data_IF_475369517545
#
_entry.id   IF_475369517545
#
_cell.length_a   1.000
_cell.length_b   1.000
_cell.length_c   1.000
_cell.angle_alpha   90.00
_cell.angle_beta   90.00
_cell.angle_gamma   90.00
#
_symmetry.space_group_name_H-M   'P 1'
#
loop_
_entity.id
_entity.type
_entity.pdbx_description
1 polymer ?
#
# COMPACT_ATOMS: atom_id res chain seq x y z
N UNK A 1 18.03 -1.13 22.03
CA UNK A 1 18.05 0.29 21.09
C UNK A 1 19.35 0.34 20.78
N UNK A 2 19.60 0.19 19.57
CA UNK A 2 21.27 1.08 18.66
C UNK A 2 21.37 2.19 19.37
N UNK A 3 22.33 2.87 19.97
CA UNK A 3 22.88 3.62 20.58
C UNK A 3 22.61 5.07 18.85
N UNK A 4 23.04 4.39 17.48
CA UNK A 4 22.79 5.20 16.48
C UNK A 4 21.07 5.89 15.91
N UNK A 5 20.48 4.64 16.45
CA UNK A 5 18.96 4.87 16.10
C UNK A 5 18.41 5.77 17.60
N UNK A 6 18.87 5.80 18.53
CA UNK A 6 18.57 6.71 19.62
C UNK A 6 18.85 8.18 19.34
N UNK A 7 20.15 8.48 18.48
CA UNK A 7 20.93 9.93 18.54
C UNK A 7 19.69 10.22 17.14
N UNK A 8 19.16 9.12 15.39
CA UNK A 8 18.37 9.49 14.89
C UNK A 8 17.27 9.77 14.97
N UNK A 9 16.52 9.41 15.99
CA UNK A 9 15.22 9.35 16.96
C UNK A 9 15.30 11.40 17.54
N UNK A 10 16.41 11.34 18.59
CA UNK A 10 16.99 12.62 19.22
C UNK A 10 16.67 13.93 18.07
N UNK A 11 17.24 13.67 16.77
CA UNK A 11 17.32 15.03 16.28
C UNK A 11 16.35 14.50 14.79
N UNK A 12 15.20 14.21 15.60
CA UNK A 12 14.10 13.90 14.63
C UNK A 12 14.26 13.65 12.89
N UNK A 13 15.63 12.99 12.63
CA UNK A 13 15.51 12.05 11.38
C UNK A 13 15.04 10.89 11.30
N UNK A 14 14.58 10.30 12.59
CA UNK A 14 13.55 9.08 11.82
C UNK A 14 12.46 8.97 13.45
N UNK A 15 11.41 8.28 12.95
CA UNK A 15 10.29 8.42 13.60
C UNK A 15 10.32 6.95 13.98
N UNK A 16 9.59 6.79 15.47
CA UNK A 16 9.14 5.18 15.70
C UNK A 16 7.49 5.07 15.62
N UNK A 17 7.25 3.99 15.11
CA UNK A 17 6.10 3.10 15.55
C UNK A 17 6.23 1.51 16.12
N UNK A 18 5.55 1.46 17.58
CA UNK A 18 5.74 0.46 17.99
C UNK A 18 4.32 -0.60 17.91
N UNK A 19 4.71 -1.50 17.46
CA UNK A 19 3.88 -2.98 17.52
C UNK A 19 4.16 -4.11 18.19
N UNK A 20 2.76 -4.15 18.95
CA UNK A 20 3.64 -5.17 20.22
C UNK A 20 4.82 -4.77 20.90
N UNK A 21 5.75 -5.87 21.16
CA UNK A 21 7.29 -5.88 21.60
C UNK A 21 8.26 -5.55 20.15
N UNK A 22 7.84 -5.25 19.50
CA UNK A 22 8.55 -4.52 18.40
C UNK A 22 8.48 -3.08 17.85
N UNK A 23 9.62 -2.62 18.13
CA UNK A 23 9.79 -1.11 17.56
C UNK A 23 10.58 -0.83 16.27
N UNK A 24 9.42 -0.38 15.40
CA UNK A 24 10.22 -0.04 13.91
C UNK A 24 10.30 1.21 13.81
N UNK A 25 11.41 1.52 12.91
CA UNK A 25 11.66 3.00 12.69
C UNK A 25 11.83 3.43 11.18
N UNK A 26 11.46 4.45 10.58
CA UNK A 26 11.53 5.20 9.46
C UNK A 26 11.97 6.36 9.35
N UNK A 27 12.33 6.67 8.36
CA UNK A 27 12.75 8.55 8.08
C UNK A 27 11.40 8.90 7.89
N UNK A 28 11.70 10.05 8.94
CA UNK A 28 10.60 11.24 9.52
C UNK A 28 9.97 11.83 7.82
N UNK A 29 8.96 12.41 7.80
CA UNK A 29 7.81 13.00 6.73
C UNK A 29 8.35 14.73 6.79
N UNK A 30 8.53 15.33 6.05
CA UNK A 30 8.50 16.58 6.00
C UNK A 30 6.78 17.23 6.67
N UNK A 31 6.09 16.21 6.65
CA UNK A 31 4.68 16.68 7.72
C UNK A 31 4.65 16.36 9.08
N UNK A 32 5.61 15.93 9.33
CA UNK A 32 6.27 15.36 11.18
C UNK A 32 6.99 16.98 11.57
N UNK A 33 7.24 17.13 10.31
CA UNK A 33 8.54 18.43 10.95
C UNK A 33 7.56 19.24 11.10
N UNK A 34 7.92 19.80 12.66
CA UNK A 34 7.47 20.78 13.19
C UNK A 34 6.85 22.26 12.10
N UNK A 35 5.90 22.93 11.78
CA UNK A 35 5.67 24.16 10.79
C UNK A 35 6.58 24.81 10.55
N UNK A 36 7.31 25.14 12.20
CA UNK A 36 8.05 26.36 12.50
C UNK A 36 9.76 26.39 11.73
N UNK A 37 10.02 24.97 10.77
CA UNK A 37 10.96 24.79 10.57
C UNK A 37 11.38 24.74 9.58
N UNK A 38 10.64 25.40 8.05
CA UNK A 38 10.70 25.31 6.98
C UNK A 38 12.34 24.66 7.10
N UNK A 39 13.33 25.87 7.42
CA UNK A 39 15.00 25.49 6.35
C UNK A 39 15.47 23.71 7.18
N UNK A 40 14.61 23.40 8.52
CA UNK A 40 14.93 21.98 9.04
C UNK A 40 14.48 21.42 7.76
N UNK A 41 13.42 21.35 7.62
CA UNK A 41 12.78 20.14 6.54
C UNK A 41 13.61 20.00 5.05
N UNK A 42 14.05 21.03 4.31
CA UNK A 42 14.52 21.68 3.17
C UNK A 42 16.42 20.39 3.77
N UNK A 43 16.68 21.13 4.80
CA UNK A 43 18.25 20.08 5.06
C UNK A 43 18.19 18.74 5.57
N UNK A 44 16.90 18.43 6.22
CA UNK A 44 16.60 16.85 6.10
C UNK A 44 16.47 16.22 5.01
N UNK A 45 16.06 16.98 4.08
CA UNK A 45 15.39 16.49 2.68
C UNK A 45 16.75 16.10 1.49
N UNK A 46 17.63 17.40 1.79
CA UNK A 46 18.78 17.57 1.04
C UNK A 46 19.82 16.09 1.26
N UNK A 47 19.78 16.13 3.06
CA UNK A 47 20.87 15.12 3.57
C UNK A 47 20.30 13.86 3.32
N UNK A 48 18.59 13.58 3.04
CA UNK A 48 18.41 12.41 2.56
C UNK A 48 18.71 12.04 1.08
N UNK A 49 18.53 12.90 0.29
CA UNK A 49 18.62 12.34 -1.40
C UNK A 49 20.27 12.23 -1.42
N UNK A 50 21.05 12.87 -0.37
CA UNK A 50 22.71 12.83 -0.42
C UNK A 50 23.13 11.23 0.08
N UNK A 51 21.95 10.76 1.39
CA UNK A 51 22.41 9.21 1.18
C UNK A 51 22.26 8.33 0.38
N UNK A 52 20.83 8.76 -0.03
CA UNK A 52 19.99 7.99 -1.41
C UNK A 52 21.38 7.52 -2.18
N UNK A 53 22.24 8.49 -2.74
CA UNK A 53 23.02 7.96 -3.82
C UNK A 53 24.10 7.39 -3.44
N UNK A 54 24.15 6.85 -1.88
CA UNK A 54 24.77 5.50 -1.22
C UNK A 54 25.14 4.49 -1.96
N UNK A 55 25.62 3.77 -2.55
CA UNK A 55 25.26 1.99 -2.48
C UNK A 55 25.43 1.49 -1.92
N UNK A 56 24.80 0.78 -1.36
CA UNK A 56 24.69 0.29 -0.27
C UNK A 56 26.14 -1.11 -0.41
N UNK A 57 26.29 -1.12 0.72
CA UNK A 57 27.34 -2.45 0.90
C UNK A 57 26.81 -3.90 0.17
N UNK A 58 27.18 -4.81 -0.34
CA UNK A 58 26.78 -6.02 -0.87
C UNK A 58 26.13 -6.82 0.12
N UNK A 59 26.80 -6.69 1.41
CA UNK A 59 26.08 -7.67 2.76
C UNK A 59 25.08 -6.97 3.20
N UNK A 60 24.85 -5.90 3.19
CA UNK A 60 23.76 -5.06 3.70
C UNK A 60 22.29 -5.44 2.70
N UNK A 61 22.63 -5.28 1.49
CA UNK A 61 22.06 -5.08 0.18
C UNK A 61 21.51 -6.68 0.21
N UNK A 62 22.25 -7.43 0.36
CA UNK A 62 21.82 -9.13 0.56
C UNK A 62 20.77 -9.30 1.66
N UNK A 63 21.43 -8.80 2.89
CA UNK A 63 20.10 -9.02 4.16
C UNK A 63 19.09 -8.50 3.74
N UNK A 64 19.04 -7.25 3.53
CA UNK A 64 17.99 -6.32 2.80
C UNK A 64 16.97 -7.03 2.29
N UNK A 65 16.93 -7.59 0.96
CA UNK A 65 16.74 -8.41 0.57
C UNK A 65 16.26 -9.82 1.19
N UNK A 66 16.23 -10.19 1.55
CA UNK A 66 16.61 -11.34 2.58
C UNK A 66 15.35 -11.49 3.64
N UNK A 67 15.25 -10.30 4.23
CA UNK A 67 14.14 -9.69 5.50
C UNK A 67 13.19 -8.93 4.50
N UNK A 68 13.16 -8.60 3.27
CA UNK A 68 12.43 -8.29 2.55
C UNK A 68 11.41 -9.43 1.92
N UNK A 69 12.22 -10.92 1.08
CA UNK A 69 11.42 -11.66 1.16
C UNK A 69 11.10 -12.82 2.51
N UNK A 70 11.42 -12.76 3.45
CA UNK A 70 10.84 -13.09 4.66
C UNK A 70 9.83 -12.28 5.29
N UNK A 71 9.48 -11.28 5.03
CA UNK A 71 8.61 -10.40 5.36
C UNK A 71 6.58 -10.94 4.30
N UNK A 72 7.65 -11.07 2.62
CA UNK A 72 6.50 -11.48 2.10
C UNK A 72 6.36 -12.80 2.06
N UNK A 73 6.66 -13.46 2.46
CA UNK A 73 6.27 -14.72 2.95
C UNK A 73 5.50 -15.11 4.29
N UNK A 74 5.82 -13.79 5.63
CA UNK A 74 4.99 -14.37 6.34
C UNK A 74 3.52 -13.67 6.39
N UNK A 75 3.49 -12.73 5.44
CA UNK A 75 2.11 -11.97 5.28
C UNK A 75 1.24 -12.91 4.34
N UNK A 76 1.91 -13.53 3.19
CA UNK A 76 1.34 -13.96 2.19
C UNK A 76 0.86 -15.50 3.57
N UNK A 77 1.55 -16.07 4.16
CA UNK A 77 0.77 -17.31 5.00
C UNK A 77 0.06 -17.00 6.02
N UNK A 78 0.58 -15.38 6.33
CA UNK A 78 -0.81 -14.91 7.52
C UNK A 78 -2.18 -14.82 6.87
N UNK A 79 -2.13 -13.89 5.69
CA UNK A 79 -3.34 -13.72 4.78
C UNK A 79 -3.97 -15.20 4.46
N UNK A 80 -2.97 -16.19 4.12
CA UNK A 80 -3.80 -17.42 3.23
C UNK A 80 -4.47 -18.57 4.43
N UNK A 81 -3.76 -18.35 6.14
CA UNK A 81 -4.20 -18.93 7.16
C UNK A 81 -5.34 -18.46 7.94
N UNK A 82 -5.56 -16.97 7.33
CA UNK A 82 -6.31 -16.52 8.06
C UNK A 82 -7.52 -15.49 7.48
N UNK A 83 -7.46 -15.51 5.62
CA UNK A 83 -8.46 -14.90 4.96
C UNK A 83 -9.99 -14.82 5.35
N UNK A 84 -10.36 -15.77 5.88
CA UNK A 84 -11.51 -15.75 6.77
C UNK A 84 -12.27 -15.07 7.89
N UNK A 85 -11.31 -15.29 8.97
CA UNK A 85 -11.28 -14.47 10.44
C UNK A 85 -11.13 -13.21 10.29
N UNK A 86 -10.48 -12.41 8.82
CA UNK A 86 -9.83 -11.78 8.42
C UNK A 86 -11.13 -10.47 7.63
N UNK A 87 -11.22 -11.75 6.89
CA UNK A 87 -12.89 -10.31 6.60
C UNK A 87 -13.80 -10.18 7.57
N UNK A 88 -14.19 -11.26 8.47
CA UNK A 88 -15.26 -10.68 9.38
C UNK A 88 -14.61 -9.26 10.33
N UNK A 89 -13.27 -9.50 10.67
CA UNK A 89 -12.35 -8.31 11.55
C UNK A 89 -12.96 -7.14 10.48
N UNK A 90 -12.44 -7.47 9.32
CA UNK A 90 -12.45 -6.01 8.40
C UNK A 90 -14.16 -5.20 8.01
N UNK A 91 -14.84 -6.47 8.06
CA UNK A 91 -16.21 -5.68 8.30
C UNK A 91 -16.35 -4.88 9.46
N UNK A 92 -15.72 -5.83 10.79
CA UNK A 92 -16.29 -5.14 11.90
C UNK A 92 -15.31 -3.34 12.07
N UNK A 93 -14.08 -3.59 11.44
CA UNK A 93 -13.32 -2.19 11.47
C UNK A 93 -13.95 -1.04 10.60
N UNK A 94 -14.30 -1.53 9.23
CA UNK A 94 -14.51 -0.16 8.70
C UNK A 94 -15.56 -1.19 7.44
N UNK A 95 -16.73 -1.29 7.65
CA UNK A 95 -17.73 -1.46 6.47
C UNK A 95 -17.46 -1.05 5.61
N UNK A 96 -17.32 -1.56 4.26
CA UNK A 96 -17.86 -0.85 2.96
C UNK A 96 -18.81 0.49 2.78
N UNK A 97 -20.09 -0.31 3.79
CA UNK A 97 -21.06 1.04 3.44
C UNK A 97 -20.73 2.27 4.02
N UNK A 98 -19.84 2.36 4.75
CA UNK A 98 -19.19 3.27 5.45
C UNK A 98 -18.16 4.48 4.95
N UNK A 99 -17.54 3.26 3.72
CA UNK A 99 -16.43 4.40 3.11
C UNK A 99 -16.52 4.38 1.71
N UNK A 100 -17.05 3.68 0.97
CA UNK A 100 -17.32 3.31 -0.03
C UNK A 100 -18.15 4.37 -1.19
N UNK A 101 -18.93 5.26 -0.86
CA UNK A 101 -19.39 5.91 -1.16
C UNK A 101 -18.95 7.30 -0.80
N UNK A 102 -18.41 7.57 0.12
CA UNK A 102 -16.78 9.02 0.03
C UNK A 102 -15.98 8.65 -1.00
N UNK A 103 -15.62 7.46 -1.38
CA UNK A 103 -14.74 7.00 -1.77
C UNK A 103 -14.79 7.36 -3.52
N UNK A 104 -16.38 6.75 -3.31
CA UNK A 104 -16.74 6.99 -5.33
C UNK A 104 -17.08 8.40 -5.35
N UNK A 105 -17.30 9.21 -4.56
CA UNK A 105 -17.66 10.93 -4.59
C UNK A 105 -16.44 11.20 -4.47
N UNK A 106 -15.31 10.77 -4.10
CA UNK A 106 -14.03 11.53 -4.19
C UNK A 106 -13.41 11.28 -5.55
N UNK A 107 -13.57 9.83 -6.25
CA UNK A 107 -13.31 9.86 -7.72
C UNK A 107 -13.85 10.49 -8.57
N UNK A 108 -14.92 10.97 -8.70
CA UNK A 108 -16.22 11.49 -9.28
C UNK A 108 -15.33 12.84 -9.35
N UNK A 109 -14.71 13.48 -7.98
CA UNK A 109 -14.49 15.31 -7.81
C UNK A 109 -12.70 14.73 -8.03
N UNK A 110 -11.85 13.93 -8.62
CA UNK A 110 -10.47 13.99 -8.97
C UNK A 110 -10.27 14.51 -10.82
N UNK A 111 -9.59 15.94 -10.63
CA UNK A 111 -9.23 15.73 -12.23
C UNK A 111 -8.40 15.05 -12.88
N UNK A 112 -8.90 13.72 -13.08
CA UNK A 112 -8.39 12.89 -13.80
C UNK A 112 -7.69 12.98 -15.16
N UNK A 113 -6.45 12.65 -15.81
CA UNK A 113 -6.18 13.03 -17.29
C UNK A 113 -7.00 11.89 -18.25
N UNK A 114 -7.61 11.13 -17.83
CA UNK A 114 -8.48 9.83 -18.21
C UNK A 114 -8.81 9.07 -17.57
N UNK A 115 -9.87 8.41 -18.01
CA UNK A 115 -10.42 7.33 -17.11
C UNK A 115 -10.58 5.98 -17.81
N UNK A 116 -9.26 5.70 -18.30
CA UNK A 116 -8.85 4.48 -19.21
C UNK A 116 -8.60 3.19 -18.60
N UNK A 117 -7.92 3.41 -17.67
CA UNK A 117 -7.84 2.64 -16.49
C UNK A 117 -7.75 2.82 -15.16
N UNK A 118 -7.64 1.52 -14.39
CA UNK A 118 -7.35 1.65 -12.69
C UNK A 118 -7.05 0.62 -12.10
N UNK A 119 -5.78 0.39 -11.35
CA UNK A 119 -5.72 -0.12 -11.17
C UNK A 119 -5.92 -0.11 -9.17
N UNK A 120 -7.01 -1.65 -8.33
CA UNK A 120 -6.85 -1.33 -7.55
C UNK A 120 -5.74 -2.21 -6.79
N UNK A 121 -5.02 -2.23 -6.01
CA UNK A 121 -3.89 -3.11 -4.85
C UNK A 121 -4.80 -3.45 -3.65
N UNK A 122 -4.93 -4.93 -3.68
CA UNK A 122 -5.46 -5.51 -2.39
C UNK A 122 -6.83 -5.17 -2.58
N UNK A 123 -7.66 -5.73 -3.18
CA UNK A 123 -8.82 -5.44 -3.75
C UNK A 123 -10.47 -6.55 -2.69
N UNK A 124 -9.70 -7.22 -1.46
CA UNK A 124 -10.62 -7.77 -0.59
C UNK A 124 -11.55 -8.63 -0.83
N UNK A 125 -12.60 -8.28 -0.73
CA UNK A 125 -13.46 -9.01 -1.33
C UNK A 125 -14.23 -8.44 -2.49
N UNK A 126 -13.48 -7.55 -2.81
CA UNK A 126 -14.08 -6.85 -4.30
C UNK A 126 -15.02 -6.11 -4.40
N UNK A 127 -15.74 -5.64 -3.14
CA UNK A 127 -17.37 -4.68 -3.56
C UNK A 127 -16.18 -3.51 -4.15
N UNK A 128 -15.49 -2.65 -3.74
CA UNK A 128 -15.52 -1.59 -4.26
C UNK A 128 -14.55 -1.20 -6.13
N UNK A 129 -14.55 -2.72 -6.52
CA UNK A 129 -14.53 -2.81 -8.18
C UNK A 129 -15.84 -2.47 -8.54
N UNK A 130 -17.24 -2.77 -8.25
CA UNK A 130 -18.07 -1.93 -8.89
C UNK A 130 -18.02 -0.65 -8.77
N UNK A 131 -17.68 0.01 -7.78
CA UNK A 131 -17.36 1.62 -8.22
C UNK A 131 -16.35 1.97 -9.32
N UNK A 132 -15.19 1.53 -9.35
CA UNK A 132 -14.27 2.03 -10.51
C UNK A 132 -14.49 1.16 -11.85
N UNK A 133 -15.76 0.06 -11.92
CA UNK A 133 -16.19 -0.62 -13.04
C UNK A 133 -16.61 0.34 -13.91
N UNK A 134 -17.94 1.24 -13.15
CA UNK A 134 -18.57 2.08 -13.28
C UNK A 134 -17.63 3.10 -13.62
N UNK A 135 -16.30 3.30 -13.63
CA UNK A 135 -15.57 4.62 -13.55
C UNK A 135 -14.89 4.73 -14.44
N UNK A 136 -14.21 3.43 -15.29
CA UNK A 136 -13.03 3.26 -15.69
C UNK A 136 -13.19 2.55 -16.75
N UNK A 137 -12.39 2.58 -17.90
CA UNK A 137 -12.88 1.78 -18.99
C UNK A 137 -12.19 0.19 -18.75
N UNK A 138 -11.49 0.03 -18.02
CA UNK A 138 -10.85 -1.11 -17.51
C UNK A 138 -10.19 -0.95 -16.32
N UNK A 139 -10.12 -1.78 -15.34
CA UNK A 139 -9.82 -2.01 -14.27
C UNK A 139 -9.07 -3.22 -13.73
N UNK A 140 -7.75 -3.21 -13.53
CA UNK A 140 -6.67 -4.33 -13.02
C UNK A 140 -6.84 -4.37 -11.62
N UNK A 141 -7.53 -5.36 -10.89
CA UNK A 141 -7.43 -5.52 -9.33
C UNK A 141 -6.21 -6.62 -8.87
N UNK A 142 -5.09 -6.06 -8.20
CA UNK A 142 -3.95 -6.74 -8.07
C UNK A 142 -3.74 -7.53 -6.32
N UNK A 143 -3.71 -8.49 -6.45
CA UNK A 143 -3.53 -9.13 -4.91
C UNK A 143 -2.05 -9.87 -4.90
N UNK A 144 -1.53 -9.95 -4.07
CA UNK A 144 -0.51 -11.50 -3.63
C UNK A 144 -0.82 -12.26 -3.19
N UNK A 145 -1.93 -12.57 -2.54
CA UNK A 145 -2.88 -13.83 -1.94
C UNK A 145 -4.37 -13.89 -2.73
N UNK A 146 -3.67 -15.69 -3.52
CA UNK A 146 -4.90 -16.26 -4.28
C UNK A 146 -6.02 -16.38 -3.84
N UNK A 147 -6.30 -17.10 -2.50
CA UNK A 147 -7.40 -16.75 -1.90
C UNK A 147 -8.43 -16.02 -1.50
N UNK A 148 -7.91 -14.88 -1.20
CA UNK A 148 -8.30 -13.51 -1.34
C UNK A 148 -8.45 -13.06 -2.99
N UNK A 149 -8.44 -13.18 -3.93
CA UNK A 149 -8.54 -12.54 -5.50
C UNK A 149 -9.27 -14.19 -5.48
N UNK A 150 -9.64 -15.09 -5.06
CA UNK A 150 -10.71 -16.09 -5.27
C UNK A 150 -12.18 -15.50 -4.95
N UNK A 151 -12.35 -14.58 -3.41
CA UNK A 151 -13.51 -14.11 -2.95
C UNK A 151 -14.02 -12.94 -3.79
N UNK A 152 -12.58 -11.88 -4.32
CA UNK A 152 -12.85 -10.96 -5.13
C UNK A 152 -13.24 -11.21 -6.40
N UNK A 153 -12.83 -12.67 -6.98
CA UNK A 153 -13.62 -13.25 -8.39
C UNK A 153 -14.79 -13.77 -8.48
N UNK A 154 -15.82 -14.27 -7.10
CA UNK A 154 -16.60 -14.09 -6.74
C UNK A 154 -17.31 -13.14 -7.16
N UNK A 155 -17.29 -11.75 -6.28
CA UNK A 155 -17.89 -11.10 -6.08
C UNK A 155 -18.13 -10.18 -7.78
N UNK A 156 -16.99 -10.58 -8.63
CA UNK A 156 -16.68 -9.96 -9.93
C UNK A 156 -17.85 -10.33 -10.67
N UNK A 157 -17.92 -11.78 -10.92
CA UNK A 157 -18.79 -12.63 -11.47
C UNK A 157 -20.27 -12.70 -11.10
N UNK A 158 -20.68 -12.59 -9.74
CA UNK A 158 -21.85 -12.39 -9.85
C UNK A 158 -22.21 -10.59 -9.88
N UNK A 159 -21.55 -9.73 -9.90
CA UNK A 159 -21.87 -8.60 -10.36
C UNK A 159 -21.96 -8.24 -11.88
N UNK A 160 -21.23 -9.55 -12.85
CA UNK A 160 -21.40 -8.93 -13.95
C UNK A 160 -20.54 -8.30 -14.54
N UNK A 161 -19.43 -7.76 -13.36
CA UNK A 161 -17.91 -6.80 -14.44
C UNK A 161 -17.38 -6.99 -15.41
N UNK A 162 -17.39 -6.95 -16.91
CA UNK A 162 -16.56 -7.24 -17.44
C UNK A 162 -15.40 -6.55 -17.88
N UNK A 163 -15.53 -5.35 -17.11
CA UNK A 163 -13.86 -4.83 -17.59
C UNK A 163 -13.02 -4.85 -16.19
N UNK A 164 -13.28 -6.08 -15.29
CA UNK A 164 -12.56 -5.96 -14.52
C UNK A 164 -11.41 -7.41 -14.58
N UNK A 165 -9.44 -6.73 -14.60
CA UNK A 165 -9.27 -8.00 -14.12
C UNK A 165 -8.70 -8.38 -13.22
N UNK A 166 -8.74 -9.66 -12.90
CA UNK A 166 -8.11 -10.19 -11.43
C UNK A 166 -6.83 -10.80 -11.80
N UNK A 167 -5.33 -10.37 -10.91
CA UNK A 167 -4.20 -10.77 -11.38
C UNK A 167 -3.40 -11.18 -9.31
N UNK A 168 -3.05 -12.17 -9.75
CA UNK A 168 -1.78 -12.71 -8.74
C UNK A 168 -0.83 -12.09 -9.10
N UNK A 169 -0.03 -11.28 -8.18
CA UNK A 169 0.85 -11.00 -8.38
C UNK A 169 1.64 -9.76 -7.53
N UNK A 170 2.48 -9.47 -7.89
CA UNK A 170 3.46 -7.98 -7.26
C UNK A 170 3.45 -6.79 -7.98
N UNK A 171 3.09 -5.70 -7.15
CA UNK A 171 3.25 -4.59 -7.98
C UNK A 171 4.74 -4.25 -9.03
N UNK A 172 5.26 -5.03 -8.50
CA UNK A 172 6.99 -4.77 -9.07
C UNK A 172 6.94 -5.68 -10.37
N UNK A 173 5.94 -6.53 -10.96
CA UNK A 173 5.69 -7.85 -11.47
C UNK A 173 4.76 -6.59 -13.06
N UNK A 174 4.32 -6.23 -12.58
CA UNK A 174 3.94 -4.85 -13.15
C UNK A 174 4.72 -5.00 -14.76
N UNK A 175 3.86 -4.55 -15.97
CA UNK A 175 4.73 -4.09 -16.75
C UNK A 175 5.36 -2.37 -17.08
N UNK A 176 6.34 -2.19 -17.47
CA UNK A 176 7.37 -0.75 -16.91
C UNK A 176 6.41 0.22 -17.68
N UNK A 177 5.70 -0.20 -18.88
CA UNK A 177 4.66 0.51 -19.53
C UNK A 177 3.26 0.39 -18.72
N UNK A 178 2.98 0.12 -17.92
CA UNK A 178 1.63 -0.01 -17.46
C UNK A 178 1.55 1.41 -16.39
N UNK A 179 0.65 2.23 -17.02
CA UNK A 179 0.05 3.32 -16.22
C UNK A 179 -1.24 4.08 -16.28
N UNK A 180 -1.37 3.49 -15.30
CA UNK A 180 -3.07 3.78 -14.83
C UNK A 180 -3.42 4.86 -14.48
N UNK A 181 -4.52 5.52 -15.14
CA UNK A 181 -4.71 6.97 -14.29
C UNK A 181 -5.34 7.18 -13.15
N UNK A 182 -5.54 6.20 -12.62
CA UNK A 182 -5.85 6.00 -10.86
C UNK A 182 -5.73 4.79 -10.48
N UNK A 183 -4.94 5.01 -8.99
CA UNK A 183 -4.30 3.60 -7.94
C UNK A 183 -5.18 4.12 -6.86
N UNK A 184 -6.27 2.79 -7.03
CA UNK A 184 -6.42 2.75 -5.53
C UNK A 184 -6.17 1.71 -4.34
N UNK A 185 -5.97 1.96 -2.73
CA UNK A 185 -5.39 1.07 -1.98
C UNK A 185 -6.80 1.29 -0.76
N UNK A 186 -7.80 1.12 -0.23
CA UNK A 186 -8.70 0.28 0.90
C UNK A 186 -7.77 -0.23 1.17
N UNK A 187 -7.51 -0.01 3.06
CA UNK A 187 -7.51 -0.73 3.54
C UNK A 187 -5.92 -1.92 3.57
N UNK A 188 -5.36 -1.51 2.87
CA UNK A 188 -3.99 -2.28 2.45
C UNK A 188 -2.90 -1.89 3.54
N UNK A 189 -2.46 -0.32 3.43
CA UNK A 189 -1.68 0.49 4.54
C UNK A 189 -2.19 0.34 5.95
N UNK A 190 -1.51 -0.62 6.84
CA UNK A 190 -0.93 -0.71 7.98
C UNK A 190 0.14 0.08 8.54
#
# INVERSE_FOLDING_TARGET
MSHHLKILLQSGLVVTRREGNTIFYRRSTAAECDSAAHERVEMQQALFAYVDRWILDADIAERLLQVQKERIVSSRQFFSENAAPFREQQEQIADYELYGSAVAALLDRLPLPSRKQALEIGPGNGQFLRELAARFDAVLALDNNQPMLAQAAEYVQAQQLKNVTLRCGEIAELPADFHPDCVVLNMVLH
#
